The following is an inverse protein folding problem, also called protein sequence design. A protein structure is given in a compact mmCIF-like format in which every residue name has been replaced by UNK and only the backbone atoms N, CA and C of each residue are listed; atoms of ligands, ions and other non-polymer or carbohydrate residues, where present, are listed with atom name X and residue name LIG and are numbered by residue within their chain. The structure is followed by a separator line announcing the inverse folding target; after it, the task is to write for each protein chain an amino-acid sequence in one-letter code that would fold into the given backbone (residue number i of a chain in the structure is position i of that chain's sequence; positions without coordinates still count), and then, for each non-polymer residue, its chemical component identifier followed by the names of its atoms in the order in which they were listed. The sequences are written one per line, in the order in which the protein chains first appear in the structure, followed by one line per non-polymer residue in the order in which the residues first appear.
data_IF_480606380302
#
_entry.id   IF_480606380302
#
_cell.length_a   1.000
_cell.length_b   1.000
_cell.length_c   1.000
_cell.angle_alpha   90.00
_cell.angle_beta   90.00
_cell.angle_gamma   90.00
#
_symmetry.space_group_name_H-M   'P 1'
#
loop_
_entity.id
_entity.type
_entity.pdbx_description
1 polymer ?
#
# COMPACT_ATOMS: atom_id res chain seq x y z
N UNK A 1 12.13 9.39 -3.08
CA UNK A 1 11.11 9.59 -4.12
C UNK A 1 11.49 8.25 -4.96
N UNK A 2 12.70 7.86 -5.39
CA UNK A 2 12.49 6.32 -6.31
C UNK A 2 11.53 5.52 -6.13
N UNK A 3 11.51 4.80 -4.49
CA UNK A 3 10.40 3.67 -4.30
C UNK A 3 8.96 4.26 -4.75
N UNK A 4 8.37 5.62 -4.89
CA UNK A 4 7.42 5.85 -4.44
C UNK A 4 7.31 5.95 -6.80
N UNK A 5 8.35 6.07 -7.03
CA UNK A 5 7.71 6.43 -8.86
C UNK A 5 7.92 4.81 -9.38
N UNK A 6 8.81 3.55 -8.54
CA UNK A 6 8.86 2.64 -9.12
C UNK A 6 8.01 1.53 -8.69
N UNK A 7 7.03 2.09 -7.56
CA UNK A 7 5.97 1.14 -7.18
C UNK A 7 4.79 2.40 -8.01
N UNK A 8 4.84 3.33 -8.53
CA UNK A 8 3.78 4.12 -9.45
C UNK A 8 3.90 2.99 -10.79
N UNK A 9 4.82 3.07 -11.23
CA UNK A 9 4.89 2.14 -12.68
C UNK A 9 4.49 0.86 -12.34
N UNK A 10 5.02 0.10 -11.82
CA UNK A 10 4.19 -1.25 -11.28
C UNK A 10 2.73 -1.07 -11.09
N UNK A 11 1.98 -0.15 -10.27
CA UNK A 11 0.73 0.02 -10.04
C UNK A 11 0.12 0.11 -11.92
N UNK A 12 0.71 0.83 -12.35
CA UNK A 12 0.15 1.04 -14.09
C UNK A 12 0.14 -0.13 -14.59
N UNK A 13 1.55 -1.07 -14.79
CA UNK A 13 1.86 -1.95 -15.28
C UNK A 13 0.59 -3.58 -14.93
N UNK A 14 0.12 -3.47 -13.66
CA UNK A 14 -0.71 -4.32 -12.58
C UNK A 14 -2.12 -3.72 -13.19
N UNK A 15 -2.72 -2.88 -14.15
CA UNK A 15 -3.43 -2.67 -13.95
C UNK A 15 -4.50 -1.58 -13.22
N UNK A 16 -3.81 -1.45 -12.11
CA UNK A 16 -4.09 -0.67 -10.78
C UNK A 16 -4.78 0.72 -11.60
N UNK A 17 -6.27 1.33 -11.09
CA UNK A 17 -6.62 2.61 -11.07
C UNK A 17 -7.41 3.18 -9.92
N UNK A 18 -7.43 4.75 -9.73
CA UNK A 18 -8.26 5.32 -8.97
C UNK A 18 -7.14 5.56 -7.63
N UNK A 19 -7.72 5.59 -6.24
CA UNK A 19 -6.72 5.80 -4.94
C UNK A 19 -6.08 4.80 -4.93
N UNK A 20 -4.74 4.93 -4.48
CA UNK A 20 -3.74 4.05 -4.60
C UNK A 20 -3.34 3.80 -2.72
N UNK A 21 -4.07 3.38 -2.04
CA UNK A 21 -4.18 3.09 -0.64
C UNK A 21 -3.09 2.80 0.30
N UNK A 22 -2.43 1.70 -0.74
CA UNK A 22 -1.18 1.01 -0.05
C UNK A 22 0.01 1.47 -0.79
N UNK A 23 0.00 2.73 -1.46
CA UNK A 23 0.84 3.63 -1.18
C UNK A 23 0.98 4.62 -0.29
N UNK A 24 0.05 4.63 0.62
CA UNK A 24 0.21 5.96 1.78
C UNK A 24 1.18 5.65 2.68
N UNK A 25 1.94 4.62 2.78
CA UNK A 25 3.38 4.58 3.45
C UNK A 25 4.49 5.33 3.39
N UNK A 26 4.13 6.10 1.84
CA UNK A 26 5.27 7.09 1.34
C UNK A 26 4.84 8.94 1.59
N UNK A 27 3.56 8.65 1.90
CA UNK A 27 3.22 9.68 1.90
C UNK A 27 2.71 10.61 3.29
N UNK A 28 3.04 11.93 3.48
CA UNK A 28 2.70 12.44 4.74
C UNK A 28 1.43 12.72 4.76
N UNK A 29 0.42 13.10 3.71
CA UNK A 29 -1.02 13.37 3.89
C UNK A 29 -1.40 12.64 2.59
N UNK A 30 -1.67 11.48 2.65
CA UNK A 30 -2.07 10.28 1.47
C UNK A 30 -4.03 10.47 1.29
N UNK A 31 -4.25 10.20 -0.31
CA UNK A 31 -5.33 10.48 -0.27
C UNK A 31 -6.53 9.23 0.35
N UNK A 32 -7.71 9.21 0.29
CA UNK A 32 -8.44 8.07 0.66
C UNK A 32 -9.15 7.80 0.35
N UNK A 33 -9.82 6.82 -0.25
CA UNK A 33 -10.66 6.26 -1.01
C UNK A 33 -12.12 6.44 -0.48
N UNK A 34 -12.15 6.62 0.82
CA UNK A 34 -13.43 6.49 1.44
C UNK A 34 -13.64 7.63 2.67
N UNK A 35 -14.67 8.14 2.99
CA UNK A 35 -15.10 9.00 3.78
C UNK A 35 -14.58 9.04 5.05
N UNK A 36 -14.20 7.66 5.90
CA UNK A 36 -13.52 7.43 6.72
C UNK A 36 -11.95 8.11 6.95
N UNK A 37 -11.34 8.40 6.07
CA UNK A 37 -9.88 8.91 5.93
C UNK A 37 -9.05 8.48 5.41
N UNK A 38 -7.94 8.72 5.59
CA UNK A 38 -6.52 7.89 5.29
C UNK A 38 -6.16 6.96 6.64
N UNK A 39 -5.49 6.21 6.76
CA UNK A 39 -4.62 5.18 8.14
C UNK A 39 -3.30 6.34 7.71
N UNK A 40 -2.93 6.40 9.47
CA UNK A 40 -1.25 7.01 9.46
C UNK A 40 -0.87 6.22 10.90
N UNK A 41 -0.96 5.04 10.76
CA UNK A 41 -0.41 4.02 11.54
C UNK A 41 0.93 3.07 10.54
N UNK A 42 1.87 3.83 10.87
CA UNK A 42 2.70 3.09 9.72
C UNK A 42 3.13 1.94 9.75
N UNK A 43 2.60 0.83 10.46
CA UNK A 43 2.94 -0.42 10.44
C UNK A 43 1.48 -0.81 10.04
N UNK A 44 0.48 -0.23 10.09
CA UNK A 44 -0.53 -1.13 9.06
C UNK A 44 -0.37 -0.58 7.80
N UNK A 45 0.11 0.85 7.78
CA UNK A 45 0.23 1.00 6.48
C UNK A 45 1.29 0.47 5.78
N UNK A 46 2.53 -0.07 6.28
CA UNK A 46 3.50 -0.88 5.71
C UNK A 46 2.90 -2.31 5.23
N UNK A 47 1.70 -2.62 6.72
CA UNK A 47 1.03 -4.25 6.17
C UNK A 47 0.36 -4.29 4.68
N UNK A 48 -0.30 -2.99 4.74
CA UNK A 48 -1.00 -2.67 3.78
C UNK A 48 -0.24 -3.07 2.02
N UNK A 49 0.65 -2.22 2.72
CA UNK A 49 1.97 -2.22 0.98
C UNK A 49 2.16 -3.75 1.12
N UNK A 50 2.97 -4.58 1.90
CA UNK A 50 3.28 -5.70 1.92
C UNK A 50 2.12 -6.61 1.37
N UNK A 51 0.80 -6.47 1.52
CA UNK A 51 -0.24 -7.70 1.52
C UNK A 51 -0.37 -6.99 0.04
N UNK A 52 -0.60 -6.03 -0.48
CA UNK A 52 -0.89 -5.82 -1.94
C UNK A 52 -0.03 -6.65 -3.01
N UNK A 53 1.27 -6.62 -2.28
CA UNK A 53 2.60 -6.73 -3.37
C UNK A 53 1.99 -8.31 -3.29
N UNK A 54 1.77 -9.40 -2.35
CA UNK A 54 1.72 -10.77 -2.05
C UNK A 54 0.48 -11.09 -2.72
N UNK A 55 -0.61 -10.25 -2.59
CA UNK A 55 -1.75 -10.95 -3.35
C UNK A 55 -1.33 -10.55 -4.98
N UNK A 56 -0.74 -9.78 -5.48
CA UNK A 56 -0.23 -9.81 -6.85
C UNK A 56 0.45 -10.99 -7.00
N UNK A 57 1.45 -11.38 -6.30
CA UNK A 57 2.53 -12.75 -6.14
C UNK A 57 1.71 -13.90 -6.21
N UNK A 58 0.27 -13.92 -5.69
CA UNK A 58 -0.53 -15.41 -5.29
C UNK A 58 -0.09 -15.66 -4.16
N UNK A 59 0.49 -14.92 -2.85
CA UNK A 59 0.70 -15.12 -1.72
C UNK A 59 -0.32 -14.73 -0.77
N UNK A 60 -0.31 -15.65 0.31
CA UNK A 60 -1.44 -15.14 1.29
C UNK A 60 -1.07 -13.91 1.85
N UNK A 61 -1.95 -12.96 2.57
CA UNK A 61 -1.84 -11.83 3.47
C UNK A 61 -1.04 -11.98 5.03
N UNK A 62 -0.17 -11.26 4.95
CA UNK A 62 0.32 -11.50 6.52
C UNK A 62 -0.80 -10.94 7.37
N UNK A 63 -1.30 -11.64 8.04
CA UNK A 63 -2.18 -11.21 9.12
C UNK A 63 -1.90 -11.14 10.62
N UNK A 64 -0.57 -11.18 10.96
CA UNK A 64 0.18 -10.77 12.15
C UNK A 64 1.04 -9.80 11.85
N UNK A 65 1.00 -8.68 12.76
CA UNK A 65 2.47 -8.08 12.78
C UNK A 65 3.74 -8.94 13.05
N UNK A 66 4.79 -8.79 12.31
CA UNK A 66 5.81 -9.88 12.84
C UNK A 66 6.41 -8.71 14.21
N UNK A 67 5.89 -9.72 15.42
CA UNK A 67 6.80 -8.92 16.87
C UNK A 67 7.93 -9.22 16.61
N UNK A 68 8.48 -7.87 16.30
CA UNK A 68 10.09 -7.32 16.30
C UNK A 68 10.73 -8.35 17.90
#
# INVERSE_FOLDING_TARGET
MLDLALFLDLAHRAGQSGVQEWLSFYLKAPQAATEAGAEHDLFIQQTKLKNTLREWMGEKPVTHPEAG
#
